data_IF_321478106198
#
_entry.id   IF_321478106198
#
_cell.length_a   1.000
_cell.length_b   1.000
_cell.length_c   1.000
_cell.angle_alpha   90.00
_cell.angle_beta   90.00
_cell.angle_gamma   90.00
#
_symmetry.space_group_name_H-M   'P 1'
#
loop_
_entity.id
_entity.type
_entity.pdbx_description
1 polymer ?
#
# COMPACT_ATOMS: atom_id res chain seq x y z
N UNK A 1 14.66 -41.66 -45.42
CA UNK A 1 15.97 -41.15 -44.12
C UNK A 1 16.14 -39.58 -44.31
N UNK A 2 16.47 -39.44 -45.66
CA UNK A 2 17.09 -38.33 -45.92
C UNK A 2 16.03 -37.18 -46.46
N UNK A 3 14.20 -37.06 -46.01
CA UNK A 3 13.87 -35.92 -46.45
C UNK A 3 13.25 -36.15 -45.32
N UNK A 4 13.68 -36.51 -44.15
CA UNK A 4 13.45 -36.44 -42.28
C UNK A 4 14.55 -35.79 -41.59
N UNK A 5 15.79 -35.90 -42.55
CA UNK A 5 17.68 -35.14 -42.28
C UNK A 5 16.62 -33.59 -43.18
N UNK A 6 16.51 -32.86 -44.11
CA UNK A 6 15.71 -31.97 -44.79
C UNK A 6 14.96 -30.79 -43.79
N UNK A 7 13.62 -31.49 -43.09
CA UNK A 7 12.90 -30.85 -42.38
C UNK A 7 12.99 -30.35 -41.15
N UNK A 8 14.47 -31.17 -40.34
CA UNK A 8 14.85 -30.70 -39.21
C UNK A 8 15.87 -29.33 -39.44
N UNK A 9 16.40 -29.37 -41.02
CA UNK A 9 16.80 -27.79 -41.56
C UNK A 9 16.05 -26.57 -41.18
N UNK A 10 15.08 -26.74 -41.55
CA UNK A 10 13.85 -25.24 -42.03
C UNK A 10 13.59 -25.20 -40.55
N UNK A 11 13.64 -25.79 -39.74
CA UNK A 11 13.32 -25.45 -37.96
C UNK A 11 14.05 -24.65 -37.96
N UNK A 12 15.09 -24.38 -38.35
CA UNK A 12 16.98 -23.73 -38.01
C UNK A 12 16.93 -22.60 -38.88
N UNK A 13 15.79 -22.35 -39.81
CA UNK A 13 16.09 -21.01 -40.91
C UNK A 13 15.08 -20.39 -41.04
N UNK A 14 13.75 -20.61 -39.76
CA UNK A 14 12.90 -19.29 -39.48
C UNK A 14 13.30 -18.38 -38.01
N UNK A 15 14.34 -17.40 -38.27
CA UNK A 15 14.37 -16.48 -37.36
C UNK A 15 12.88 -15.66 -36.78
N UNK A 16 12.87 -16.58 -35.63
CA UNK A 16 11.07 -16.18 -35.17
C UNK A 16 12.33 -15.74 -33.80
N UNK A 17 11.87 -14.64 -33.11
CA UNK A 17 12.14 -14.54 -32.10
C UNK A 17 10.87 -14.91 -31.31
N UNK A 18 10.85 -16.15 -31.26
CA UNK A 18 9.94 -17.22 -30.39
C UNK A 18 10.56 -17.32 -28.82
N UNK A 19 11.65 -16.54 -28.13
CA UNK A 19 11.72 -16.06 -26.96
C UNK A 19 11.75 -15.37 -26.51
N UNK A 20 10.62 -14.57 -27.23
CA UNK A 20 10.08 -13.21 -26.50
C UNK A 20 9.31 -13.60 -24.55
N UNK A 21 8.35 -15.09 -25.25
CA UNK A 21 8.13 -15.43 -23.58
C UNK A 21 8.89 -16.49 -23.47
N UNK A 22 10.31 -16.60 -23.16
CA UNK A 22 10.99 -16.98 -22.38
C UNK A 22 10.45 -17.04 -21.36
N UNK A 23 9.71 -18.50 -20.84
CA UNK A 23 8.89 -18.50 -18.98
C UNK A 23 10.05 -18.72 -18.32
N UNK A 24 11.17 -19.14 -19.09
CA UNK A 24 12.08 -19.44 -17.70
C UNK A 24 13.19 -18.17 -17.88
N UNK A 25 13.20 -17.50 -18.23
CA UNK A 25 13.66 -15.86 -18.24
C UNK A 25 12.60 -15.25 -16.56
N UNK A 26 11.50 -15.01 -16.97
CA UNK A 26 11.10 -14.94 -16.07
C UNK A 26 10.77 -15.33 -14.75
N UNK A 27 11.02 -16.39 -14.61
CA UNK A 27 10.88 -17.34 -13.52
C UNK A 27 12.21 -17.16 -12.73
N UNK A 28 13.66 -16.74 -13.84
CA UNK A 28 14.76 -16.58 -12.99
C UNK A 28 14.78 -15.30 -12.72
N UNK A 29 13.92 -14.02 -13.30
CA UNK A 29 13.66 -12.76 -12.94
C UNK A 29 13.26 -12.45 -11.40
N UNK A 30 13.09 -13.50 -10.55
CA UNK A 30 12.36 -13.94 -9.68
C UNK A 30 13.33 -14.32 -8.94
N UNK A 31 14.36 -13.43 -8.92
CA UNK A 31 15.29 -13.79 -7.99
C UNK A 31 15.56 -12.43 -7.05
N UNK A 32 15.57 -12.90 -5.80
CA UNK A 32 14.80 -12.02 -4.79
C UNK A 32 15.26 -11.05 -4.75
N UNK A 33 15.95 -9.93 -5.60
CA UNK A 33 17.02 -8.60 -4.97
C UNK A 33 17.26 -7.37 -5.99
N UNK A 34 15.72 -7.80 -6.86
CA UNK A 34 16.15 -6.69 -7.71
C UNK A 34 14.62 -5.88 -7.23
N UNK A 35 13.98 -6.19 -6.05
CA UNK A 35 13.17 -5.16 -5.66
C UNK A 35 13.52 -3.68 -5.90
N UNK A 36 13.27 -3.12 -6.84
CA UNK A 36 13.60 -1.79 -7.33
C UNK A 36 12.32 -0.82 -6.17
N UNK A 37 12.72 -0.09 -5.55
CA UNK A 37 11.44 0.73 -4.82
C UNK A 37 11.11 1.19 -5.48
N UNK A 38 9.96 0.83 -6.97
CA UNK A 38 9.12 0.99 -7.80
C UNK A 38 8.01 1.04 -6.87
N UNK A 39 7.08 2.37 -6.72
CA UNK A 39 5.83 2.28 -6.19
C UNK A 39 5.21 1.47 -7.07
N UNK A 40 4.38 0.21 -6.66
CA UNK A 40 3.57 -0.34 -7.64
C UNK A 40 2.01 0.37 -7.44
N UNK A 41 1.46 0.77 -8.77
CA UNK A 41 0.43 1.24 -9.03
C UNK A 41 -0.54 1.15 -8.54
N UNK A 42 -0.96 -0.42 -8.35
CA UNK A 42 -1.84 -1.29 -7.60
C UNK A 42 -1.67 -1.55 -6.26
N UNK A 43 -0.55 -1.78 -5.95
CA UNK A 43 0.00 -2.06 -4.80
C UNK A 43 -0.53 -0.52 -3.57
N UNK A 44 -0.42 0.52 -4.61
CA UNK A 44 -0.41 2.07 -3.64
C UNK A 44 -2.00 1.97 -4.32
N UNK A 45 -2.76 1.70 -5.26
CA UNK A 45 -4.35 1.51 -5.36
C UNK A 45 -4.75 1.04 -4.01
N UNK A 46 -4.74 -0.10 -4.07
CA UNK A 46 -4.96 -1.05 -2.66
C UNK A 46 -4.77 -0.53 -1.62
N UNK A 47 -4.04 0.31 -1.30
CA UNK A 47 -3.42 0.87 0.05
C UNK A 47 -4.75 1.81 0.53
N UNK A 48 -4.52 2.68 -0.58
CA UNK A 48 -5.66 3.96 -0.25
C UNK A 48 -7.38 3.38 -0.53
N UNK A 49 -7.32 2.50 -0.90
CA UNK A 49 -9.06 1.92 -1.44
C UNK A 49 -8.67 1.26 0.38
N UNK A 50 -8.01 0.32 1.33
CA UNK A 50 -8.14 -0.11 2.65
C UNK A 50 -8.17 0.81 3.66
N UNK A 51 -7.49 2.34 3.16
CA UNK A 51 -7.32 3.33 3.96
C UNK A 51 -9.01 3.89 3.84
N UNK A 52 -9.12 4.42 2.61
CA UNK A 52 -10.49 4.76 2.69
C UNK A 52 -11.90 3.74 3.23
N UNK A 53 -11.68 2.52 3.06
CA UNK A 53 -12.82 1.15 3.73
C UNK A 53 -12.33 1.88 5.44
N UNK A 54 -11.02 2.07 6.39
CA UNK A 54 -11.03 2.10 7.75
C UNK A 54 -11.65 3.76 7.87
N UNK A 55 -11.62 4.43 6.93
CA UNK A 55 -12.07 6.01 6.69
C UNK A 55 -13.34 6.16 7.29
N UNK A 56 -14.33 5.23 6.50
CA UNK A 56 -15.94 4.85 6.60
C UNK A 56 -16.33 3.79 7.90
N UNK A 57 -15.63 2.98 8.36
CA UNK A 57 -16.22 2.57 9.73
C UNK A 57 -16.26 3.63 10.78
N UNK A 58 -15.65 4.91 11.62
CA UNK A 58 -15.96 5.47 11.97
C UNK A 58 -17.29 6.07 12.48
N UNK A 59 -17.49 6.82 10.95
CA UNK A 59 -19.21 7.40 10.88
C UNK A 59 -19.73 6.57 10.19
N UNK A 60 -19.15 5.32 9.85
CA UNK A 60 -20.57 4.14 9.57
C UNK A 60 -21.62 3.54 10.41
N UNK A 61 -20.34 3.51 11.78
CA UNK A 61 -20.80 2.44 13.12
C UNK A 61 -21.65 3.89 13.76
N UNK A 62 -21.11 5.35 14.02
CA UNK A 62 -22.00 6.15 14.35
C UNK A 62 -23.74 6.48 13.74
N UNK A 63 -23.56 6.41 12.09
CA UNK A 63 -24.73 6.26 11.48
C UNK A 63 -26.38 5.05 11.95
N UNK A 64 -25.26 3.94 12.44
CA UNK A 64 -26.04 2.91 12.53
C UNK A 64 -26.27 2.84 14.31
N UNK A 65 -25.45 3.30 15.08
CA UNK A 65 -25.28 3.90 16.59
C UNK A 65 -27.28 4.92 16.76
N UNK A 66 -26.81 5.73 15.66
CA UNK A 66 -27.62 6.72 15.39
C UNK A 66 -29.20 6.62 15.17
N UNK A 67 -29.24 4.90 14.12
CA UNK A 67 -30.77 5.09 13.42
C UNK A 67 -31.28 4.37 14.73
N UNK A 68 -30.31 3.41 15.85
CA UNK A 68 -31.24 3.02 16.52
C UNK A 68 -31.82 3.93 18.04
N UNK A 69 -31.15 5.38 17.35
CA UNK A 69 -31.51 6.02 18.85
C UNK A 69 -32.80 6.99 18.82
N UNK A 70 -33.49 7.48 19.58
CA UNK A 70 -34.54 8.38 19.32
C UNK A 70 -34.27 9.40 18.23
N UNK A 71 -35.00 9.78 17.15
CA UNK A 71 -35.08 10.36 16.10
C UNK A 71 -34.55 11.72 16.40
N UNK A 72 -34.56 12.97 17.78
CA UNK A 72 -34.24 13.67 18.23
C UNK A 72 -32.48 14.23 18.33
N UNK A 73 -32.45 12.71 17.91
CA UNK A 73 -31.01 12.57 18.73
C UNK A 73 -29.84 12.38 17.57
N UNK A 74 -29.96 11.79 16.49
CA UNK A 74 -30.10 11.33 15.29
C UNK A 74 -28.66 11.97 14.26
N UNK A 75 -29.52 13.59 14.57
CA UNK A 75 -28.64 14.20 13.64
C UNK A 75 -27.34 14.92 14.37
N UNK A 76 -27.58 14.77 16.01
CA UNK A 76 -26.66 15.49 16.57
C UNK A 76 -25.51 14.63 16.84
N UNK A 77 -25.72 13.36 16.65
CA UNK A 77 -24.76 12.03 16.45
C UNK A 77 -24.00 12.09 15.17
N UNK A 78 -24.39 12.07 14.18
CA UNK A 78 -23.48 12.36 12.85
C UNK A 78 -22.58 13.35 12.75
N UNK A 79 -23.30 14.86 13.39
CA UNK A 79 -22.37 16.00 13.21
C UNK A 79 -21.20 15.47 14.54
N UNK A 80 -21.20 15.31 15.53
CA UNK A 80 -20.37 14.87 16.45
C UNK A 80 -19.06 13.99 15.76
N UNK A 81 -19.58 13.07 15.36
CA UNK A 81 -18.86 12.01 14.63
C UNK A 81 -17.99 12.77 13.12
N UNK A 82 -18.41 13.52 12.33
CA UNK A 82 -17.72 14.52 11.58
C UNK A 82 -16.80 15.44 12.52
N UNK A 83 -16.83 15.97 13.52
CA UNK A 83 -16.01 16.73 14.39
C UNK A 83 -15.15 15.94 15.15
N UNK A 84 -15.23 14.64 15.77
CA UNK A 84 -14.20 13.63 15.96
C UNK A 84 -13.30 13.22 15.00
N UNK A 85 -14.01 12.52 13.62
CA UNK A 85 -13.20 12.44 12.68
C UNK A 85 -11.67 13.13 12.53
N UNK A 86 -12.41 14.55 12.37
CA UNK A 86 -11.29 16.20 12.18
C UNK A 86 -10.33 16.19 13.14
N UNK A 87 -10.74 16.15 14.39
CA UNK A 87 -9.97 16.14 15.72
C UNK A 87 -8.85 15.40 15.40
N UNK A 88 -9.02 13.50 15.23
CA UNK A 88 -8.40 12.56 15.57
C UNK A 88 -6.96 12.82 14.28
N UNK A 89 -7.76 13.04 13.10
CA UNK A 89 -6.85 13.03 11.93
C UNK A 89 -5.83 14.61 12.30
N UNK A 90 -6.12 15.51 12.83
CA UNK A 90 -5.53 16.47 12.98
C UNK A 90 -4.46 16.05 14.07
N UNK A 91 -4.67 15.60 15.01
CA UNK A 91 -4.04 15.12 16.65
C UNK A 91 -2.75 14.36 15.57
N UNK A 92 -3.17 12.95 14.71
CA UNK A 92 -2.54 11.57 14.20
C UNK A 92 -1.16 12.67 12.83
N UNK A 93 -1.80 13.64 12.56
CA UNK A 93 -0.61 14.63 11.96
C UNK A 93 -0.07 15.53 12.50
N UNK A 94 -0.12 15.79 13.73
CA UNK A 94 0.87 16.96 14.24
C UNK A 94 1.70 15.48 15.13
N UNK A 95 1.43 14.99 15.96
CA UNK A 95 2.21 13.57 17.00
C UNK A 95 2.18 12.40 16.39
N UNK A 96 0.83 12.01 16.46
CA UNK A 96 0.02 10.31 16.00
C UNK A 96 1.15 9.86 15.06
N UNK A 97 1.45 10.09 13.99
CA UNK A 97 2.53 9.41 12.73
C UNK A 97 3.82 9.37 13.44
N UNK A 98 4.22 10.38 14.30
CA UNK A 98 5.89 10.38 14.62
C UNK A 98 5.81 9.40 16.10
N UNK A 99 4.83 8.75 16.68
CA UNK A 99 4.70 8.37 17.59
C UNK A 99 4.76 6.90 17.56
N UNK A 100 3.88 6.81 16.80
CA UNK A 100 3.95 5.15 15.91
C UNK A 100 5.30 4.84 15.41
N UNK A 101 6.12 5.58 14.40
CA UNK A 101 6.50 5.22 13.42
C UNK A 101 7.63 6.01 13.73
N UNK A 102 8.36 6.82 14.26
CA UNK A 102 9.69 6.98 14.73
C UNK A 102 10.09 6.51 15.96
N UNK A 103 11.54 6.09 16.31
CA UNK A 103 12.01 5.26 17.36
C UNK A 103 12.36 4.38 17.14
N UNK A 104 13.43 4.28 16.66
CA UNK A 104 14.47 3.06 16.03
C UNK A 104 15.38 2.84 17.65
N UNK A 105 15.19 1.70 18.41
CA UNK A 105 15.89 0.84 19.23
C UNK A 105 16.27 1.62 20.53
N UNK A 106 15.76 2.57 21.01
CA UNK A 106 16.11 3.56 21.82
C UNK A 106 15.37 4.23 23.17
N UNK A 107 14.15 3.10 23.26
CA UNK A 107 13.39 2.56 24.36
C UNK A 107 12.22 2.42 24.39
N UNK A 108 13.05 0.13 24.06
CA UNK A 108 12.24 -0.95 24.04
C UNK A 108 11.06 -1.04 23.01
N UNK A 109 11.06 -0.22 21.94
CA UNK A 109 9.74 -0.24 20.75
C UNK A 109 8.24 0.63 22.02
N UNK A 110 8.49 1.14 22.96
CA UNK A 110 7.12 1.21 23.45
C UNK A 110 6.54 2.58 23.44
N UNK A 111 7.91 3.39 23.15
CA UNK A 111 7.24 4.61 22.81
C UNK A 111 8.13 5.33 21.32
N UNK A 112 7.49 5.95 20.31
CA UNK A 112 8.86 6.52 19.55
C UNK A 112 8.87 8.17 19.85
N UNK A 113 9.89 8.74 18.68
CA UNK A 113 10.28 9.96 18.99
C UNK A 113 9.08 10.99 18.09
N UNK A 114 9.94 12.33 18.60
CA UNK A 114 9.40 13.49 18.42
C UNK A 114 9.96 13.56 16.86
N UNK A 115 10.92 13.21 16.09
CA UNK A 115 11.68 13.94 15.13
C UNK A 115 10.72 13.86 13.80
N UNK A 116 9.98 12.81 13.68
CA UNK A 116 8.67 12.82 12.45
C UNK A 116 7.71 14.11 12.63
N UNK A 117 7.44 14.16 13.77
CA UNK A 117 6.45 15.48 14.51
C UNK A 117 6.15 16.41 12.69
N UNK A 118 4.69 16.17 12.08
CA UNK A 118 4.27 17.19 11.50
C UNK A 118 4.74 16.77 9.60
N UNK A 119 5.11 15.18 9.43
CA UNK A 119 5.42 14.09 8.22
C UNK A 119 7.12 15.41 8.15
N UNK A 120 7.65 15.25 8.93
CA UNK A 120 9.07 16.57 8.70
C UNK A 120 9.55 14.94 7.80
N UNK A 121 10.52 15.65 6.90
CA UNK A 121 11.36 14.43 6.45
C UNK A 121 10.66 13.10 5.50
N UNK A 122 9.82 12.97 5.01
CA UNK A 122 8.95 12.00 4.55
C UNK A 122 8.96 12.48 3.07
N UNK A 123 10.33 12.53 1.96
CA UNK A 123 10.24 12.40 0.51
C UNK A 123 10.41 11.42 -0.33
N UNK A 124 10.42 11.06 -1.10
CA UNK A 124 10.56 10.35 -2.65
C UNK A 124 11.93 9.54 -2.37
N UNK A 125 13.01 10.07 -1.93
CA UNK A 125 14.20 9.55 -1.57
C UNK A 125 14.29 8.71 -0.19
N UNK A 126 13.15 9.09 0.60
CA UNK A 126 12.85 7.68 2.06
C UNK A 126 12.79 6.42 1.22
N UNK A 127 12.30 6.07 0.52
CA UNK A 127 11.99 5.16 -0.48
C UNK A 127 13.27 3.67 -0.15
N UNK A 128 14.59 3.93 0.47
CA UNK A 128 15.31 3.00 0.69
C UNK A 128 15.66 3.22 2.57
N UNK A 129 15.22 2.26 3.53
CA UNK A 129 15.28 2.07 5.01
C UNK A 129 14.38 2.35 5.81
N UNK A 130 13.35 1.77 6.58
CA UNK A 130 14.34 0.05 7.49
C UNK A 130 13.19 -0.94 7.50
#
# INVERSE_FOLDING_TARGET
AILLSRSRQTARAFHHPASVYDTDSLIRQISPSCTIMAFDTGDTAWMLMSAALVCLMTPGLAFFYGGLVHHNSTLLIVFQSFVSMAIVDVVWYVIGYSMAFSGGENNLGIIGDAEKAFLIGVDDTSISGT
#
